data_IF_553546733875
#
_entry.id   IF_553546733875
#
_cell.length_a   1.000
_cell.length_b   1.000
_cell.length_c   1.000
_cell.angle_alpha   90.00
_cell.angle_beta   90.00
_cell.angle_gamma   90.00
#
_symmetry.space_group_name_H-M   'P 1'
#
loop_
_entity.id
_entity.type
_entity.pdbx_description
1 polymer ?
#
# COMPACT_ATOMS: atom_id res chain seq x y z
N UNK A 1 -21.06 19.75 -6.40
CA UNK A 1 -20.77 19.84 -7.93
C UNK A 1 -20.96 18.26 -8.23
N UNK A 2 -20.65 17.49 -7.79
CA UNK A 2 -20.64 15.66 -8.59
C UNK A 2 -22.22 15.22 -8.51
N UNK A 3 -22.69 15.23 -7.36
CA UNK A 3 -24.16 15.18 -7.26
C UNK A 3 -24.83 15.95 -8.22
N UNK A 4 -24.95 16.98 -8.61
CA UNK A 4 -25.62 17.53 -9.12
C UNK A 4 -25.76 17.37 -10.73
N UNK A 5 -24.26 16.82 -11.13
CA UNK A 5 -23.79 16.53 -12.29
C UNK A 5 -25.02 15.13 -12.44
N UNK A 6 -24.54 14.43 -11.34
CA UNK A 6 -25.41 12.84 -11.44
C UNK A 6 -26.87 13.26 -11.62
N UNK A 7 -27.38 13.89 -10.93
CA UNK A 7 -29.25 14.11 -11.01
C UNK A 7 -29.56 15.04 -12.68
N UNK A 8 -28.61 15.77 -12.94
CA UNK A 8 -28.71 15.92 -14.52
C UNK A 8 -28.93 15.02 -15.53
N UNK A 9 -27.72 14.36 -15.45
CA UNK A 9 -27.10 12.82 -16.44
C UNK A 9 -28.69 12.00 -15.71
N UNK A 10 -29.46 11.60 -15.41
CA UNK A 10 -30.30 10.80 -14.81
C UNK A 10 -31.78 11.66 -15.04
N UNK A 11 -31.94 12.81 -15.15
CA UNK A 11 -33.28 13.34 -16.09
C UNK A 11 -33.07 13.34 -17.78
N UNK A 12 -31.94 12.99 -18.05
CA UNK A 12 -31.98 13.31 -19.51
C UNK A 12 -31.63 11.77 -20.31
N UNK A 13 -32.30 10.73 -19.85
CA UNK A 13 -31.62 9.30 -19.55
C UNK A 13 -33.41 9.48 -20.23
N UNK A 14 -33.76 8.81 -21.03
CA UNK A 14 -34.97 7.66 -22.07
C UNK A 14 -35.26 6.97 -21.20
N UNK A 15 -36.53 7.29 -20.80
CA UNK A 15 -37.84 6.00 -19.73
C UNK A 15 -37.61 4.69 -19.78
N UNK A 16 -37.40 3.55 -20.68
CA UNK A 16 -36.71 2.52 -20.27
C UNK A 16 -35.57 1.83 -19.94
N UNK A 17 -34.88 2.95 -19.77
CA UNK A 17 -32.91 2.81 -19.53
C UNK A 17 -33.16 3.49 -18.33
N UNK A 18 -34.18 4.54 -17.50
CA UNK A 18 -33.52 4.95 -16.48
C UNK A 18 -34.07 4.24 -15.57
N UNK A 19 -34.50 2.52 -15.03
CA UNK A 19 -34.75 1.91 -14.46
C UNK A 19 -33.11 1.34 -14.02
N UNK A 20 -32.62 0.92 -15.38
CA UNK A 20 -31.00 -0.01 -15.25
C UNK A 20 -29.92 1.03 -15.25
N UNK A 21 -30.00 2.04 -15.34
CA UNK A 21 -28.89 3.39 -15.03
C UNK A 21 -29.37 3.60 -13.61
N UNK A 22 -30.33 3.60 -13.02
CA UNK A 22 -30.04 3.97 -11.56
C UNK A 22 -29.91 2.05 -10.39
N UNK A 23 -30.20 1.34 -10.99
CA UNK A 23 -29.75 0.02 -10.30
C UNK A 23 -28.12 0.25 -10.74
N UNK A 24 -27.34 0.20 -12.09
CA UNK A 24 -26.10 0.32 -12.47
C UNK A 24 -25.32 1.36 -11.44
N UNK A 25 -26.03 2.17 -11.06
CA UNK A 25 -25.66 3.52 -10.57
C UNK A 25 -25.19 3.04 -9.39
N UNK A 26 -26.29 2.63 -8.76
CA UNK A 26 -26.75 1.88 -7.31
C UNK A 26 -25.45 0.68 -7.09
N UNK A 27 -25.46 -0.26 -7.69
CA UNK A 27 -24.35 -1.66 -7.69
C UNK A 27 -22.84 -0.71 -7.94
N UNK A 28 -22.63 0.06 -8.70
CA UNK A 28 -21.23 0.81 -8.86
C UNK A 28 -20.92 1.27 -7.61
N UNK A 29 -21.84 2.23 -6.79
CA UNK A 29 -21.59 3.10 -6.04
C UNK A 29 -21.17 2.17 -4.73
N UNK A 30 -22.25 1.06 -4.52
CA UNK A 30 -22.04 0.02 -2.95
C UNK A 30 -21.00 -0.39 -3.87
N UNK A 31 -20.14 -1.05 -5.00
CA UNK A 31 -19.18 -1.66 -4.92
C UNK A 31 -17.52 -0.82 -4.73
N UNK A 32 -17.81 0.79 -5.21
CA UNK A 32 -16.62 1.36 -4.95
C UNK A 32 -16.88 1.62 -3.18
N UNK A 33 -18.28 2.13 -2.35
CA UNK A 33 -17.68 2.12 -1.14
C UNK A 33 -17.39 0.97 -0.29
N UNK A 34 -17.65 -0.51 -0.56
CA UNK A 34 -16.98 -1.68 -0.43
C UNK A 34 -15.29 -1.73 -0.75
N UNK A 35 -14.89 -1.29 -1.88
CA UNK A 35 -13.60 -1.15 -2.37
C UNK A 35 -12.96 -0.09 -1.34
N UNK A 36 -13.64 0.97 -1.14
CA UNK A 36 -12.68 2.53 -0.38
C UNK A 36 -12.96 1.54 1.46
N UNK A 37 -13.23 1.06 1.54
CA UNK A 37 -13.59 0.45 3.04
C UNK A 37 -12.45 -0.77 3.05
N UNK A 38 -12.11 -1.47 2.42
CA UNK A 38 -11.03 -2.17 2.25
C UNK A 38 -9.49 -1.82 1.79
N UNK A 39 -9.93 -0.28 1.23
CA UNK A 39 -8.41 0.41 1.36
C UNK A 39 -7.24 0.14 0.52
N UNK A 40 -6.52 0.70 0.05
CA UNK A 40 -5.56 0.79 -0.90
C UNK A 40 -4.68 0.59 0.85
N UNK A 41 -5.01 -0.27 1.37
CA UNK A 41 -4.11 -1.30 2.27
C UNK A 41 -3.60 -1.89 2.26
N UNK A 42 -1.80 -1.41 1.04
CA UNK A 42 -1.18 -2.86 1.00
C UNK A 42 -0.56 -2.99 2.81
N UNK A 43 -0.46 -4.11 2.97
CA UNK A 43 -0.15 -4.21 4.91
C UNK A 43 1.26 -4.57 4.02
N UNK A 44 2.04 -3.44 4.60
CA UNK A 44 3.25 -3.48 5.18
C UNK A 44 3.01 -3.68 6.79
N UNK A 45 2.98 -4.94 6.90
CA UNK A 45 2.85 -5.77 8.30
C UNK A 45 3.83 -5.34 8.85
N UNK A 46 4.57 -3.95 9.29
CA UNK A 46 5.15 -3.76 10.09
C UNK A 46 4.88 -3.37 11.65
N UNK A 47 4.50 -4.58 12.46
CA UNK A 47 4.40 -3.90 13.72
C UNK A 47 5.90 -3.61 14.58
N UNK A 48 6.24 -2.62 13.95
CA UNK A 48 7.17 -1.64 14.42
C UNK A 48 7.08 -0.93 15.81
N UNK A 49 7.61 -2.19 16.79
CA UNK A 49 7.50 -1.38 18.03
C UNK A 49 9.01 -0.36 18.05
N UNK A 50 8.41 0.82 18.80
CA UNK A 50 9.12 2.08 19.07
C UNK A 50 10.45 1.57 20.22
N UNK A 51 10.96 0.67 20.19
CA UNK A 51 12.20 -0.18 20.69
C UNK A 51 13.49 0.15 20.16
N UNK A 52 14.68 0.58 20.53
CA UNK A 52 15.82 0.56 19.47
C UNK A 52 16.04 -0.72 18.42
N UNK A 53 16.25 -0.36 17.40
CA UNK A 53 16.77 -1.36 16.28
C UNK A 53 18.12 -1.97 16.59
N UNK A 54 18.40 -2.99 16.64
CA UNK A 54 19.83 -3.24 16.44
C UNK A 54 20.00 -4.33 15.22
N UNK A 55 21.27 -3.54 14.73
CA UNK A 55 21.98 -4.23 13.36
C UNK A 55 23.22 -5.00 13.72
N UNK A 56 23.58 -6.00 12.87
CA UNK A 56 25.01 -6.39 13.11
C UNK A 56 25.66 -5.91 11.52
N UNK A 57 27.03 -5.66 11.98
CA UNK A 57 27.68 -5.04 10.79
C UNK A 57 29.17 -5.88 10.88
N UNK A 58 29.25 -6.48 10.01
CA UNK A 58 31.05 -7.91 9.74
C UNK A 58 31.47 -6.62 9.06
N UNK A 59 32.98 -6.65 8.86
CA UNK A 59 33.84 -6.30 7.74
C UNK A 59 34.35 -7.38 7.07
N UNK A 60 34.65 -7.53 5.74
CA UNK A 60 35.03 -8.64 4.81
C UNK A 60 36.67 -7.82 4.17
N UNK A 61 37.57 -8.68 4.25
CA UNK A 61 38.75 -8.64 3.70
C UNK A 61 38.99 -9.28 2.67
N UNK A 62 38.68 -9.37 1.64
CA UNK A 62 39.62 -10.21 0.48
C UNK A 62 41.06 -11.03 0.52
N UNK A 63 41.35 -10.39 1.30
CA UNK A 63 42.94 -10.97 1.00
C UNK A 63 44.02 -10.32 -0.11
N UNK A 64 45.01 -10.81 -0.34
CA UNK A 64 46.07 -10.49 -1.56
C UNK A 64 47.18 -11.38 -1.16
N UNK A 65 47.95 -11.36 -2.24
CA UNK A 65 48.96 -12.63 -2.42
C UNK A 65 50.17 -12.58 -1.36
N UNK A 66 50.20 -11.59 0.10
CA UNK A 66 51.23 -11.60 0.88
C UNK A 66 49.61 -12.02 2.19
N UNK A 67 48.61 -11.51 2.06
CA UNK A 67 47.97 -12.13 3.63
C UNK A 67 46.48 -12.40 2.53
N UNK A 68 46.23 -13.32 3.33
CA UNK A 68 45.17 -14.37 3.38
C UNK A 68 43.92 -13.94 3.82
N UNK A 69 42.38 -13.79 3.21
CA UNK A 69 41.49 -13.04 3.47
C UNK A 69 40.76 -13.44 5.09
N UNK A 70 39.93 -12.62 5.88
CA UNK A 70 39.26 -12.95 6.62
C UNK A 70 37.93 -11.54 7.01
N UNK A 71 36.93 -12.13 7.75
CA UNK A 71 36.18 -11.69 8.17
C UNK A 71 35.95 -11.07 9.45
N UNK A 72 35.91 -9.88 9.76
CA UNK A 72 35.66 -9.50 11.16
C UNK A 72 34.89 -9.89 12.48
N UNK A 73 34.70 -10.43 13.94
CA UNK A 73 33.48 -10.48 14.15
C UNK A 73 32.31 -9.48 13.94
N UNK A 74 31.08 -10.07 14.37
CA UNK A 74 30.11 -9.42 14.39
C UNK A 74 30.10 -7.89 15.23
N UNK A 75 29.95 -6.82 14.94
CA UNK A 75 29.61 -5.59 15.87
C UNK A 75 27.81 -5.05 15.84
N UNK A 76 27.25 -5.23 16.78
CA UNK A 76 25.91 -5.14 17.17
C UNK A 76 26.11 -3.10 17.07
N UNK A 77 25.49 -2.86 16.68
CA UNK A 77 24.66 -1.12 17.02
C UNK A 77 23.12 -0.68 16.99
N UNK A 78 23.09 0.09 17.38
CA UNK A 78 21.92 0.33 17.72
C UNK A 78 21.24 1.69 16.60
N UNK A 79 20.09 1.35 16.24
CA UNK A 79 19.57 2.74 15.49
C UNK A 79 18.42 3.06 16.22
N UNK A 80 18.11 4.42 16.60
CA UNK A 80 17.69 5.42 16.84
C UNK A 80 16.76 6.37 15.93
#
# INVERSE_FOLDING_TARGET
MLLVLLLLGLKRVPRPYRRAYVCASLLLLAGLVAGLAAGCGGGYGGGGGGGPHYDSITAVYGGDATYAGSTSPAITITVQ
#
